data_IF_343218675394
#
_entry.id   IF_343218675394
#
_cell.length_a   1.000
_cell.length_b   1.000
_cell.length_c   1.000
_cell.angle_alpha   90.00
_cell.angle_beta   90.00
_cell.angle_gamma   90.00
#
_symmetry.space_group_name_H-M   'P 1'
#
loop_
_entity.id
_entity.type
_entity.pdbx_description
1 polymer ?
#
# COMPACT_ATOMS: atom_id res chain seq x y z
N UNK A 1 -9.80 15.34 15.54
CA UNK A 1 -9.89 14.55 13.38
C UNK A 1 -8.86 15.21 12.80
N UNK A 2 -8.21 16.41 13.25
CA UNK A 2 -6.97 17.04 12.25
C UNK A 2 -5.87 15.75 11.78
N UNK A 3 -5.31 15.15 12.75
CA UNK A 3 -4.24 14.59 12.61
C UNK A 3 -4.48 13.17 11.22
N UNK A 4 -5.58 12.44 11.69
CA UNK A 4 -5.80 11.56 11.01
C UNK A 4 -6.07 11.83 9.15
N UNK A 5 -6.73 12.97 9.44
CA UNK A 5 -6.71 14.01 7.66
C UNK A 5 -5.35 14.34 7.62
N UNK A 6 -4.56 14.51 7.75
CA UNK A 6 -3.44 14.78 6.94
C UNK A 6 -2.55 14.03 6.94
N UNK A 7 -2.77 12.56 8.11
CA UNK A 7 -2.05 11.09 7.71
C UNK A 7 -2.56 10.66 6.23
N UNK A 8 -3.67 11.12 6.39
CA UNK A 8 -4.29 10.78 4.98
C UNK A 8 -3.90 11.22 3.40
N UNK A 9 -3.92 12.72 4.17
CA UNK A 9 -3.32 13.44 2.83
C UNK A 9 -2.08 13.67 2.59
N UNK A 10 -0.69 12.85 3.56
CA UNK A 10 0.64 12.57 2.72
C UNK A 10 0.23 11.33 2.01
N UNK A 11 -0.54 10.18 2.54
CA UNK A 11 -0.50 8.73 1.87
C UNK A 11 -1.29 8.78 0.12
N UNK A 12 -2.02 10.10 0.20
CA UNK A 12 -2.82 10.11 -0.77
C UNK A 12 -2.76 11.57 -1.64
N UNK A 13 -1.13 11.61 -2.08
CA UNK A 13 -0.79 12.58 -2.42
C UNK A 13 -0.91 12.66 -4.06
N UNK A 14 -0.82 13.73 -4.98
CA UNK A 14 -1.31 14.11 -6.48
C UNK A 14 -0.64 14.96 -6.65
N UNK A 15 -0.62 15.43 -8.13
CA UNK A 15 0.36 16.65 -9.22
C UNK A 15 -0.72 17.91 -8.57
N UNK A 16 -1.94 17.77 -9.05
CA UNK A 16 -2.59 19.24 -8.27
C UNK A 16 -2.82 19.05 -6.70
N UNK A 17 -2.39 18.46 -6.25
CA UNK A 17 -2.59 17.92 -4.59
C UNK A 17 -2.28 19.44 -3.90
N UNK A 18 -2.93 20.05 -3.01
CA UNK A 18 -2.46 21.29 -1.84
C UNK A 18 -2.03 20.74 -0.49
N UNK A 19 -0.74 21.78 -0.06
CA UNK A 19 -0.33 21.21 1.29
C UNK A 19 0.03 19.67 1.68
N UNK A 20 -0.69 18.93 2.26
CA UNK A 20 -0.29 17.70 2.06
C UNK A 20 -0.14 16.65 1.17
N UNK A 21 -1.28 16.90 0.27
CA UNK A 21 -1.81 16.54 -0.94
C UNK A 21 -0.25 16.56 -1.70
N UNK A 22 0.53 17.17 -2.03
CA UNK A 22 1.16 17.95 -2.86
C UNK A 22 2.43 16.73 -3.15
N UNK A 23 3.02 16.92 -3.95
CA UNK A 23 4.18 16.12 -4.52
C UNK A 23 5.41 16.31 -3.44
N UNK A 24 5.94 15.02 -2.96
CA UNK A 24 6.87 15.22 -2.29
C UNK A 24 8.30 15.12 -2.89
N UNK A 25 9.07 16.23 -2.98
CA UNK A 25 10.40 16.63 -4.30
C UNK A 25 12.02 16.41 -3.40
N UNK A 26 11.88 16.17 -2.14
CA UNK A 26 13.03 16.66 -1.28
C UNK A 26 13.03 15.34 0.05
N UNK A 27 14.30 14.69 0.28
CA UNK A 27 14.20 14.32 1.53
C UNK A 27 13.80 14.63 2.55
N UNK A 28 14.92 15.85 3.20
CA UNK A 28 14.09 16.28 4.25
C UNK A 28 12.70 16.88 4.40
N UNK A 29 11.96 16.88 3.41
CA UNK A 29 10.34 16.60 3.30
C UNK A 29 9.76 16.93 4.59
N UNK A 30 9.09 18.17 4.99
CA UNK A 30 8.47 18.38 6.51
C UNK A 30 7.49 17.36 6.60
N UNK A 31 6.88 17.03 6.06
CA UNK A 31 5.50 16.02 6.18
C UNK A 31 6.45 14.55 6.29
N UNK A 32 7.10 14.07 5.83
CA UNK A 32 8.35 12.97 6.50
C UNK A 32 8.27 13.35 7.42
N UNK A 33 9.08 14.20 7.78
CA UNK A 33 9.25 14.28 9.54
C UNK A 33 8.49 14.92 10.33
N UNK A 34 7.08 14.94 9.70
CA UNK A 34 5.70 14.74 10.56
C UNK A 34 5.43 13.72 10.75
N UNK A 35 5.51 12.62 10.02
CA UNK A 35 4.52 11.44 9.63
C UNK A 35 5.43 10.76 11.06
N UNK A 36 6.96 10.55 10.91
CA UNK A 36 8.08 9.84 11.79
C UNK A 36 7.63 10.66 13.33
N UNK A 37 7.70 11.78 13.85
CA UNK A 37 7.71 12.27 15.04
C UNK A 37 6.51 12.64 15.51
N UNK A 38 5.58 13.61 14.75
CA UNK A 38 3.98 13.53 15.29
C UNK A 38 3.06 12.54 15.20
N UNK A 39 3.08 12.00 14.17
CA UNK A 39 2.06 10.71 13.72
C UNK A 39 2.41 9.86 14.72
N UNK A 40 3.11 9.34 14.46
CA UNK A 40 4.07 7.82 15.05
C UNK A 40 3.47 7.90 16.61
N UNK A 41 3.70 9.33 17.17
CA UNK A 41 3.47 9.49 18.75
C UNK A 41 2.34 9.66 19.38
N UNK A 42 1.52 10.53 18.24
CA UNK A 42 0.13 10.05 18.58
C UNK A 42 -0.27 8.94 18.41
N UNK A 43 -0.14 8.09 17.56
CA UNK A 43 -0.74 6.92 17.44
C UNK A 43 -0.46 6.04 18.45
N UNK A 44 1.15 5.92 18.90
CA UNK A 44 1.24 5.17 19.83
C UNK A 44 0.27 6.05 21.35
N UNK A 45 0.29 7.10 21.76
CA UNK A 45 -0.56 7.32 22.71
C UNK A 45 -2.15 7.38 22.90
N UNK A 46 -2.30 7.43 21.35
CA UNK A 46 -3.96 6.80 20.95
C UNK A 46 -4.58 5.86 21.78
N UNK A 47 -3.53 5.02 21.08
CA UNK A 47 -3.44 3.07 21.62
C UNK A 47 -3.41 3.22 23.21
N UNK A 48 -2.66 3.98 24.10
CA UNK A 48 -2.77 3.80 25.50
C UNK A 48 -4.33 4.31 26.29
N UNK A 49 -4.84 5.42 25.42
CA UNK A 49 -5.84 6.56 25.92
C UNK A 49 -7.35 4.99 25.28
N UNK A 50 -7.23 4.57 24.35
CA UNK A 50 -8.48 3.30 23.89
C UNK A 50 -8.31 2.26 25.35
N UNK A 51 -6.86 1.87 25.35
CA UNK A 51 -6.98 1.20 26.22
C UNK A 51 -7.48 1.34 27.78
N UNK A 52 -7.67 2.58 28.52
CA UNK A 52 -8.03 2.89 29.40
C UNK A 52 -9.31 3.30 29.31
N UNK A 53 -9.91 3.43 28.31
CA UNK A 53 -11.53 3.38 27.60
C UNK A 53 -11.79 2.00 27.79
N UNK A 54 -11.35 0.91 27.36
CA UNK A 54 -11.67 -0.40 27.32
C UNK A 54 -11.73 -0.93 26.21
N UNK A 55 -11.65 -0.01 25.21
CA UNK A 55 -11.66 0.15 23.47
C UNK A 55 -10.33 -0.25 22.89
N UNK A 56 -10.20 -0.93 22.08
CA UNK A 56 -9.17 -1.38 21.67
C UNK A 56 -9.43 -1.15 19.80
N UNK A 57 -8.38 -0.60 19.09
CA UNK A 57 -8.27 -1.26 17.73
C UNK A 57 -8.27 -2.19 17.88
N UNK A 58 -8.59 -3.31 16.10
CA UNK A 58 -8.11 -4.06 15.95
C UNK A 58 -6.97 -4.24 15.54
N UNK A 59 -6.21 -5.14 16.79
CA UNK A 59 -4.66 -5.11 16.98
C UNK A 59 -4.06 -5.20 15.62
N UNK A 60 -4.06 -5.57 14.35
CA UNK A 60 -3.85 -5.54 13.07
C UNK A 60 -3.90 -4.00 12.46
N UNK A 61 -4.95 -3.35 12.96
CA UNK A 61 -5.06 -1.57 12.48
C UNK A 61 -3.97 -0.59 12.83
N UNK A 62 -3.44 -1.14 13.98
CA UNK A 62 -2.31 -0.46 14.76
C UNK A 62 -1.05 -0.56 13.96
N UNK A 63 -0.73 -1.92 13.91
CA UNK A 63 0.14 -2.14 13.25
C UNK A 63 0.63 -1.80 11.79
N UNK A 64 -0.62 -1.87 11.60
CA UNK A 64 -0.68 -1.62 10.13
C UNK A 64 -0.20 -0.50 9.65
N UNK A 65 -1.22 0.59 10.50
CA UNK A 65 -0.61 1.87 10.53
C UNK A 65 0.63 2.43 10.65
N UNK A 66 1.15 1.84 11.69
CA UNK A 66 2.71 2.31 11.86
C UNK A 66 3.84 1.76 11.14
N UNK A 67 3.34 0.27 10.13
CA UNK A 67 4.21 -0.04 9.05
C UNK A 67 4.12 0.89 8.27
N UNK A 68 3.06 0.81 7.46
CA UNK A 68 2.49 1.55 6.38
C UNK A 68 3.31 3.36 6.49
N UNK A 69 3.04 4.11 7.49
CA UNK A 69 3.71 5.09 7.98
C UNK A 69 5.06 4.97 7.81
N UNK A 70 5.99 3.81 8.26
CA UNK A 70 7.32 4.07 8.31
C UNK A 70 7.75 3.77 7.05
N UNK A 71 7.09 2.72 6.38
CA UNK A 71 7.51 2.36 4.86
C UNK A 71 7.20 3.57 4.15
N UNK A 72 6.21 4.54 4.18
CA UNK A 72 6.03 5.42 3.56
C UNK A 72 7.45 6.19 3.38
N UNK A 73 7.42 6.76 4.16
CA UNK A 73 8.63 7.63 4.67
C UNK A 73 10.27 6.74 4.21
N UNK A 74 10.58 5.73 4.42
CA UNK A 74 12.10 5.09 4.18
C UNK A 74 11.82 5.49 2.84
N UNK A 75 11.15 4.58 2.02
CA UNK A 75 10.56 4.60 0.32
C UNK A 75 10.44 5.57 -0.22
N UNK A 76 9.52 6.28 0.38
CA UNK A 76 10.13 7.97 -0.32
C UNK A 76 11.27 8.55 -0.33
N UNK A 77 12.23 8.51 1.22
CA UNK A 77 13.79 8.81 0.91
C UNK A 77 14.52 8.08 -0.21
N UNK A 78 14.99 7.05 0.31
CA UNK A 78 15.17 5.99 -0.77
C UNK A 78 15.13 6.55 -2.31
N UNK A 79 14.03 7.06 -2.73
CA UNK A 79 13.75 6.99 -4.26
C UNK A 79 13.95 8.29 -4.52
N UNK A 80 14.13 9.28 -3.59
CA UNK A 80 14.53 10.66 -3.78
C UNK A 80 15.59 11.27 -3.92
N UNK A 81 16.71 10.46 -3.05
CA UNK A 81 18.20 9.84 -3.01
C UNK A 81 18.90 9.54 -3.89
N UNK A 82 18.09 8.58 -4.73
CA UNK A 82 18.15 7.65 -6.09
C UNK A 82 18.09 8.29 -6.99
N UNK A 83 17.57 9.77 -6.88
CA UNK A 83 18.01 11.24 -8.22
C UNK A 83 16.41 10.65 -8.61
N UNK A 84 15.14 10.53 -8.24
CA UNK A 84 14.04 10.91 -8.68
C UNK A 84 13.03 11.89 -8.13
N UNK A 85 12.62 12.78 -9.03
CA UNK A 85 12.69 14.27 -9.00
C UNK A 85 11.54 14.63 -8.14
N UNK A 86 10.20 13.41 -7.57
CA UNK A 86 9.13 13.59 -6.68
C UNK A 86 8.93 12.16 -6.51
N UNK A 87 8.18 11.96 -5.65
CA UNK A 87 7.34 11.07 -5.14
C UNK A 87 5.88 11.17 -4.76
N UNK A 88 5.21 10.03 -5.35
CA UNK A 88 3.68 9.78 -5.34
C UNK A 88 3.27 8.91 -4.52
N UNK A 89 2.43 9.35 -3.42
CA UNK A 89 2.16 8.02 -2.76
C UNK A 89 0.96 7.66 -2.77
N UNK A 90 -0.18 8.25 -3.96
CA UNK A 90 -1.12 8.10 -4.23
C UNK A 90 -1.48 6.80 -5.03
N UNK A 91 -0.26 6.30 -5.73
CA UNK A 91 -0.16 4.92 -6.14
C UNK A 91 0.40 3.55 -5.27
N UNK A 92 0.15 3.70 -4.38
CA UNK A 92 0.88 3.20 -3.59
C UNK A 92 -0.52 2.05 -2.57
N UNK A 93 -1.61 2.06 -3.02
CA UNK A 93 -2.40 1.54 -2.31
C UNK A 93 -3.24 0.83 -3.89
N UNK A 94 -4.16 -0.18 -3.03
CA UNK A 94 -4.70 -1.33 -4.15
C UNK A 94 -5.92 -0.29 -5.09
N UNK A 95 -6.16 0.69 -4.90
CA UNK A 95 -7.49 1.59 -5.53
C UNK A 95 -7.15 0.94 -7.14
N UNK A 96 -5.99 0.59 -7.38
CA UNK A 96 -6.20 0.51 -9.09
C UNK A 96 -6.22 -0.96 -9.24
N UNK A 97 -6.19 -1.75 -8.37
CA UNK A 97 -6.24 -3.15 -8.30
C UNK A 97 -8.10 -3.36 -8.05
N UNK A 98 -8.74 -2.05 -7.38
CA UNK A 98 -10.41 -2.31 -6.76
C UNK A 98 -10.87 -1.71 -8.19
N UNK A 99 -10.37 -1.00 -9.02
CA UNK A 99 -10.75 -0.25 -9.93
C UNK A 99 -11.07 -1.34 -10.97
N UNK A 100 -10.24 -2.16 -11.37
CA UNK A 100 -9.93 -3.50 -12.32
C UNK A 100 -11.31 -4.42 -11.90
N UNK A 101 -11.08 -4.92 -10.76
CA UNK A 101 -12.11 -5.64 -10.01
C UNK A 101 -13.39 -5.10 -10.07
N UNK A 102 -13.79 -4.05 -10.13
CA UNK A 102 -15.09 -3.27 -10.73
C UNK A 102 -15.38 -3.23 -11.68
N UNK A 103 -14.37 -3.02 -12.93
CA UNK A 103 -14.92 -2.97 -14.33
C UNK A 103 -14.96 -4.30 -14.82
N UNK A 104 -13.91 -5.52 -14.63
CA UNK A 104 -14.53 -6.81 -14.99
C UNK A 104 -15.93 -7.06 -14.19
N UNK A 105 -16.40 -6.71 -12.94
CA UNK A 105 -17.70 -7.24 -12.80
C UNK A 105 -19.03 -6.46 -13.78
N UNK A 106 -18.72 -5.34 -13.79
CA UNK A 106 -19.56 -4.42 -14.84
C UNK A 106 -19.65 -5.08 -16.28
N UNK A 107 -18.54 -5.39 -16.65
CA UNK A 107 -18.28 -6.36 -17.94
C UNK A 107 -18.65 -8.22 -18.04
N UNK A 108 -19.20 -8.75 -16.70
CA UNK A 108 -19.53 -9.47 -16.52
C UNK A 108 -21.04 -10.21 -16.37
N UNK A 109 -21.54 -9.03 -16.83
CA UNK A 109 -23.25 -8.46 -16.04
C UNK A 109 -23.57 -8.59 -14.90
N UNK A 110 -24.77 -8.17 -13.97
CA UNK A 110 -25.17 -7.89 -12.79
C UNK A 110 -24.96 -8.91 -11.86
N UNK A 111 -24.61 -10.47 -12.04
CA UNK A 111 -24.51 -11.30 -11.14
C UNK A 111 -23.43 -11.69 -10.19
N UNK A 112 -23.69 -11.10 -8.82
CA UNK A 112 -23.10 -11.24 -7.79
C UNK A 112 -22.09 -13.24 -7.68
N UNK A 113 -22.49 -13.40 -8.41
CA UNK A 113 -21.77 -15.15 -8.68
C UNK A 113 -21.12 -15.09 -9.37
N UNK A 114 -19.81 -14.37 -9.53
CA UNK A 114 -19.03 -14.53 -10.41
C UNK A 114 -18.09 -15.87 -10.78
N UNK A 115 -18.54 -16.61 -11.78
CA UNK A 115 -17.60 -17.56 -12.29
C UNK A 115 -16.19 -17.53 -12.39
N UNK A 116 -15.24 -18.23 -12.01
CA UNK A 116 -13.89 -17.97 -11.92
C UNK A 116 -13.68 -17.89 -14.00
N UNK A 117 -14.58 -19.02 -14.56
CA UNK A 117 -14.15 -19.02 -15.96
C UNK A 117 -14.04 -17.78 -16.96
N UNK A 118 -15.63 -16.94 -15.85
CA UNK A 118 -16.01 -15.78 -16.80
C UNK A 118 -14.98 -14.65 -16.83
N UNK A 119 -14.47 -14.59 -15.24
CA UNK A 119 -13.27 -13.59 -15.12
C UNK A 119 -12.42 -13.75 -15.87
N UNK A 120 -11.43 -15.02 -15.90
CA UNK A 120 -10.62 -15.51 -17.18
C UNK A 120 -10.98 -14.89 -18.54
N UNK A 121 -12.07 -15.27 -19.03
CA UNK A 121 -11.72 -14.77 -19.99
C UNK A 121 -12.01 -13.22 -20.53
N UNK A 122 -12.54 -12.72 -19.11
CA UNK A 122 -13.17 -11.14 -19.30
C UNK A 122 -11.28 -10.41 -19.13
N UNK A 123 -10.81 -11.28 -18.26
CA UNK A 123 -9.13 -10.64 -18.23
C UNK A 123 -8.28 -10.45 -19.44
N UNK A 124 -8.36 -11.98 -19.87
CA UNK A 124 -7.64 -12.37 -21.19
C UNK A 124 -8.53 -11.29 -22.52
N UNK A 125 -10.05 -11.15 -22.57
CA UNK A 125 -10.42 -10.19 -23.40
C UNK A 125 -9.43 -8.41 -22.77
N UNK A 126 -9.09 -8.15 -21.74
CA UNK A 126 -8.92 -7.01 -21.58
C UNK A 126 -7.13 -6.92 -21.66
N UNK A 127 -6.16 -7.96 -21.32
CA UNK A 127 -5.06 -8.07 -22.00
C UNK A 127 -4.90 -7.89 -23.46
N UNK A 128 -5.59 -8.58 -23.99
CA UNK A 128 -5.81 -8.37 -25.85
C UNK A 128 -6.12 -7.25 -26.58
N UNK A 129 -7.01 -6.76 -25.35
CA UNK A 129 -7.24 -5.45 -26.09
C UNK A 129 -6.41 -4.61 -25.98
N UNK A 130 -5.75 -4.35 -24.67
CA UNK A 130 -4.41 -3.57 -24.65
C UNK A 130 -3.25 -3.88 -25.06
N UNK A 131 -3.21 -4.80 -25.53
CA UNK A 131 -1.79 -5.48 -26.38
C UNK A 131 -1.95 -4.86 -27.95
N UNK A 132 -3.20 -5.10 -28.17
CA UNK A 132 -3.36 -4.58 -29.16
C UNK A 132 -3.48 -2.53 -29.57
N UNK A 133 -3.59 -2.57 -28.56
CA UNK A 133 -3.00 -0.59 -28.30
C UNK A 133 -1.88 -0.31 -28.16
N UNK A 134 -1.40 -0.92 -27.63
CA UNK A 134 0.31 -0.85 -27.14
C UNK A 134 0.95 -0.89 -28.50
N UNK A 135 0.70 -1.76 -29.74
CA UNK A 135 1.76 -2.04 -30.46
C UNK A 135 1.87 -0.48 -31.33
N UNK A 136 1.03 0.92 -31.41
CA UNK A 136 1.29 2.21 -31.78
C UNK A 136 2.20 2.86 -31.39
N UNK A 137 2.95 2.57 -29.64
CA UNK A 137 4.04 3.57 -29.26
C UNK A 137 5.08 2.41 -28.74
N UNK A 138 5.97 2.50 -29.44
CA UNK A 138 7.20 2.50 -28.21
C UNK A 138 7.69 3.99 -28.05
N UNK A 139 8.64 3.30 -26.50
CA UNK A 139 9.43 4.64 -25.88
C UNK A 139 10.35 3.36 -24.92
N UNK A 140 11.67 4.09 -24.85
CA UNK A 140 12.68 3.08 -24.39
C UNK A 140 12.77 3.55 -23.21
N UNK A 141 12.65 1.87 -22.23
CA UNK A 141 12.88 1.82 -20.57
C UNK A 141 14.33 2.00 -20.59
N UNK A 142 14.78 2.85 -19.37
CA UNK A 142 15.66 2.94 -18.76
C UNK A 142 15.68 2.40 -17.00
N UNK A 143 15.78 0.95 -17.28
CA UNK A 143 16.26 -0.14 -16.09
C UNK A 143 15.93 0.79 -14.52
N UNK A 144 15.22 -0.30 -14.34
CA UNK A 144 14.82 -0.39 -12.65
C UNK A 144 15.29 -1.34 -12.26
N UNK A 145 16.00 -1.81 -12.75
CA UNK A 145 16.95 -3.22 -11.59
C UNK A 145 17.50 -3.03 -10.59
N UNK A 146 18.53 -2.17 -10.59
CA UNK A 146 19.57 -2.09 -9.92
C UNK A 146 19.17 -1.99 -8.08
N UNK A 147 17.91 -1.82 -7.96
CA UNK A 147 17.98 -1.26 -6.66
C UNK A 147 17.03 -2.15 -5.83
N UNK A 148 15.97 -3.30 -6.45
CA UNK A 148 15.58 -4.30 -5.66
C UNK A 148 16.42 -5.41 -4.50
N UNK A 149 17.90 -5.33 -4.94
CA UNK A 149 18.96 -5.88 -4.51
C UNK A 149 19.06 -5.63 -2.72
N UNK A 150 19.17 -4.40 -2.75
CA UNK A 150 19.86 -3.33 -2.18
C UNK A 150 18.66 -3.20 -0.91
N UNK A 151 17.57 -2.66 -1.10
CA UNK A 151 16.01 -3.10 -0.50
C UNK A 151 15.73 -4.16 0.36
N UNK A 152 16.14 -5.50 -0.35
CA UNK A 152 15.59 -6.96 0.20
C UNK A 152 16.50 -7.63 1.61
N UNK A 153 17.53 -6.97 1.77
CA UNK A 153 18.66 -7.18 2.95
C UNK A 153 17.95 -6.64 4.15
N UNK A 154 18.15 -5.22 4.07
CA UNK A 154 17.26 -4.12 5.38
C UNK A 154 15.71 -4.78 5.78
N UNK A 155 14.83 -5.02 4.87
CA UNK A 155 13.93 -5.77 4.96
C UNK A 155 13.75 -6.70 5.70
N UNK A 156 14.51 -7.85 5.35
CA UNK A 156 14.68 -8.87 6.34
C UNK A 156 14.99 -8.88 7.64
N UNK A 157 15.91 -7.86 7.89
CA UNK A 157 16.28 -7.53 9.63
C UNK A 157 15.37 -7.32 10.28
N UNK A 158 14.62 -5.79 9.69
CA UNK A 158 13.54 -5.26 10.44
C UNK A 158 12.13 -6.61 10.63
N UNK A 159 12.30 -7.63 9.77
CA UNK A 159 11.21 -8.48 9.87
C UNK A 159 11.19 -9.57 11.11
N UNK A 160 12.69 -9.61 11.41
CA UNK A 160 12.79 -10.72 12.29
C UNK A 160 12.94 -10.24 13.67
N UNK A 161 11.91 -8.83 13.98
CA UNK A 161 11.83 -8.45 15.40
C UNK A 161 10.13 -8.80 15.46
N UNK A 162 9.67 -8.73 13.92
CA UNK A 162 7.81 -8.74 14.00
C UNK A 162 7.75 -9.85 14.43
N UNK A 163 8.26 -11.30 14.01
CA UNK A 163 7.91 -12.40 14.06
C UNK A 163 8.05 -12.98 15.59
N UNK A 164 8.53 -12.22 16.30
CA UNK A 164 9.16 -12.73 17.82
C UNK A 164 7.80 -12.60 18.75
N UNK A 165 6.86 -11.96 18.18
CA UNK A 165 5.41 -11.98 19.00
C UNK A 165 4.41 -12.69 18.38
N UNK A 166 4.57 -13.71 17.83
CA UNK A 166 3.82 -14.92 17.85
C UNK A 166 3.50 -15.66 18.44
N UNK A 167 2.60 -15.82 19.66
CA UNK A 167 2.21 -16.67 20.29
C UNK A 167 2.01 -18.32 19.99
N UNK A 168 2.10 -19.61 20.42
CA UNK A 168 1.94 -20.68 19.68
C UNK A 168 0.93 -21.49 19.19
N UNK A 169 0.80 -21.44 17.84
CA UNK A 169 -0.55 -21.98 16.71
C UNK A 169 -0.97 -22.64 17.53
N UNK A 170 -2.13 -22.45 18.09
CA UNK A 170 -2.79 -23.79 17.98
C UNK A 170 -3.63 -24.36 16.60
N UNK A 171 -3.44 -25.72 16.40
CA UNK A 171 -4.05 -26.35 15.52
C UNK A 171 -5.44 -25.87 15.04
N UNK A 172 -5.66 -25.49 14.00
CA UNK A 172 -6.90 -25.29 12.89
C UNK A 172 -7.17 -26.15 11.89
N UNK A 173 -7.24 -27.30 12.22
CA UNK A 173 -8.08 -28.70 11.17
C UNK A 173 -9.09 -27.82 10.16
N UNK A 174 -8.28 -28.38 8.32
CA UNK A 174 -8.93 -28.23 7.35
C UNK A 174 -9.62 -29.42 7.21
N UNK A 175 -11.13 -29.41 7.10
CA UNK A 175 -12.14 -30.18 7.10
C UNK A 175 -12.41 -30.86 5.35
N UNK A 176 -11.70 -31.26 4.52
CA UNK A 176 -11.81 -31.51 3.29
C UNK A 176 -12.80 -32.88 3.04
N UNK A 177 -13.97 -32.60 2.69
CA UNK A 177 -14.64 -33.77 2.34
C UNK A 177 -15.75 -33.21 1.16
N UNK A 178 -15.51 -33.71 -0.03
CA UNK A 178 -16.52 -33.91 -1.01
C UNK A 178 -15.83 -34.80 -2.18
N UNK A 179 -16.11 -35.70 -2.50
CA UNK A 179 -15.66 -37.00 -3.02
C UNK A 179 -16.73 -38.15 -2.95
#
# INVERSE_FOLDING_TARGET
MKIIKVWFGIHDTSLAGSVYKALICSPPDHRLLWLENKFTVYIKKFTVVLSRLRQRWPEKTFVALLFTTQSTVETTRFLLQEGFSYVLSKNRNSEPVKALFKGIRQMCFDDDHFHARAFTATLDRIVKAKALCTKEAETPDIDAEEGTATLSEKFHHELGYLTQCQAPTTRSMTYSALS
#
